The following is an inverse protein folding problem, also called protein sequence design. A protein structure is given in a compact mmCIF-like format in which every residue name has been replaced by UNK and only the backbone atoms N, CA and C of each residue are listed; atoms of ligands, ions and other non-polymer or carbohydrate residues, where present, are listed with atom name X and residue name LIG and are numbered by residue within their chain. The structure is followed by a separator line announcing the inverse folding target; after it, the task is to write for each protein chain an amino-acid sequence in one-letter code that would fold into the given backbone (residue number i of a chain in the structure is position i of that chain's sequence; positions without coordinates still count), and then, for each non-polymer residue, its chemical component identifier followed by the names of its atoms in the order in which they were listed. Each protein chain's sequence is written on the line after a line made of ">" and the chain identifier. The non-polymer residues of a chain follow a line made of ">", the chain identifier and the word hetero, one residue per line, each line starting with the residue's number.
data_IF_828708724410
#
_entry.id   IF_828708724410
#
_cell.length_a   1.000
_cell.length_b   1.000
_cell.length_c   1.000
_cell.angle_alpha   90.00
_cell.angle_beta   90.00
_cell.angle_gamma   90.00
#
_symmetry.space_group_name_H-M   'P 1'
#
loop_
_entity.id
_entity.type
_entity.pdbx_description
1 polymer ?
#
# COMPACT_ATOMS: atom_id res chain seq x y z
N UNK A 1 -32.86 -6.45 12.71
CA UNK A 1 -32.47 -5.32 12.16
C UNK A 1 -32.10 -6.47 10.40
N UNK A 2 -32.86 -6.34 10.20
CA UNK A 2 -32.63 -7.02 8.41
C UNK A 2 -31.82 -5.97 7.79
N UNK A 3 -30.67 -6.74 6.88
CA UNK A 3 -29.59 -6.43 6.86
C UNK A 3 -29.35 -5.61 5.72
N UNK A 4 -30.31 -4.27 5.74
CA UNK A 4 -30.70 -3.54 4.44
C UNK A 4 -29.36 -3.84 3.09
N UNK A 5 -28.28 -4.60 3.09
CA UNK A 5 -27.13 -4.70 2.19
C UNK A 5 -27.42 -5.85 1.59
N UNK A 6 -28.28 -7.01 2.23
CA UNK A 6 -28.77 -7.88 1.43
C UNK A 6 -29.83 -7.94 0.30
N UNK A 7 -30.48 -6.60 0.69
CA UNK A 7 -31.78 -6.39 -0.53
C UNK A 7 -31.51 -5.60 -1.62
N UNK A 8 -30.39 -4.99 -1.68
CA UNK A 8 -30.34 -4.35 -2.75
C UNK A 8 -30.09 -5.18 -4.39
N UNK A 9 -31.15 -4.97 -5.40
CA UNK A 9 -30.88 -5.82 -6.32
C UNK A 9 -29.35 -4.70 -7.11
N UNK A 10 -28.92 -5.92 -7.70
CA UNK A 10 -27.46 -5.47 -7.66
C UNK A 10 -25.74 -5.11 -7.05
N UNK A 11 -26.31 -5.63 -5.88
CA UNK A 11 -25.39 -5.55 -4.69
C UNK A 11 -24.50 -3.94 -4.79
N UNK A 12 -23.25 -4.14 -4.23
CA UNK A 12 -22.40 -3.49 -3.86
C UNK A 12 -21.28 -2.87 -4.91
N UNK A 13 -21.79 -3.69 -5.79
CA UNK A 13 -20.27 -4.14 -7.01
C UNK A 13 -21.02 -4.03 -8.28
N UNK A 14 -22.43 -3.85 -8.26
CA UNK A 14 -23.11 -3.53 -9.17
C UNK A 14 -22.71 -2.73 -10.76
N UNK A 15 -22.27 -1.38 -9.91
CA UNK A 15 -21.26 -0.34 -10.97
C UNK A 15 -20.72 -0.90 -11.37
N UNK A 16 -19.56 -1.63 -10.44
CA UNK A 16 -18.19 -2.34 -11.11
C UNK A 16 -18.56 -3.71 -12.52
N UNK A 17 -19.75 -3.94 -12.13
CA UNK A 17 -20.06 -5.51 -12.73
C UNK A 17 -20.32 -4.41 -14.01
N UNK A 18 -21.38 -3.77 -14.06
CA UNK A 18 -21.65 -3.09 -15.41
C UNK A 18 -20.68 -2.71 -16.34
N UNK A 19 -19.51 -1.99 -15.75
CA UNK A 19 -18.34 -1.47 -16.34
C UNK A 19 -17.92 -2.60 -17.09
N UNK A 20 -17.19 -3.56 -16.39
CA UNK A 20 -16.18 -4.39 -16.28
C UNK A 20 -16.57 -5.82 -16.68
N UNK A 21 -18.12 -6.10 -16.20
CA UNK A 21 -18.61 -7.15 -16.91
C UNK A 21 -18.40 -8.17 -15.53
N UNK A 22 -19.24 -9.52 -15.49
CA UNK A 22 -19.24 -10.38 -14.80
C UNK A 22 -18.22 -11.49 -14.32
N UNK A 23 -17.70 -11.53 -15.51
CA UNK A 23 -16.68 -12.90 -15.59
C UNK A 23 -15.40 -11.78 -14.90
N UNK A 24 -14.93 -10.59 -15.12
CA UNK A 24 -13.77 -9.82 -14.69
C UNK A 24 -14.11 -9.21 -13.41
N UNK A 25 -15.79 -9.25 -12.93
CA UNK A 25 -15.99 -8.97 -11.52
C UNK A 25 -15.64 -10.22 -10.67
N UNK A 26 -15.68 -11.17 -11.13
CA UNK A 26 -15.29 -12.44 -10.52
C UNK A 26 -14.11 -12.85 -10.31
N UNK A 27 -13.27 -12.27 -11.34
CA UNK A 27 -11.49 -12.58 -11.29
C UNK A 27 -11.51 -11.52 -10.27
N UNK A 28 -11.65 -10.43 -10.51
CA UNK A 28 -11.52 -9.31 -9.08
C UNK A 28 -11.42 -10.22 -7.59
N UNK A 29 -12.60 -10.57 -7.39
CA UNK A 29 -13.20 -11.26 -6.14
C UNK A 29 -12.65 -12.23 -5.67
N UNK A 30 -11.77 -13.34 -6.75
CA UNK A 30 -10.99 -14.22 -6.41
C UNK A 30 -9.34 -14.08 -5.73
N UNK A 31 -8.83 -12.81 -6.54
CA UNK A 31 -7.62 -11.89 -6.49
C UNK A 31 -7.68 -11.94 -5.02
N UNK A 32 -5.81 -13.03 -4.42
CA UNK A 32 -5.39 -12.63 -3.36
C UNK A 32 -4.03 -11.68 -3.44
N UNK A 33 -4.54 -10.86 -2.31
CA UNK A 33 -3.61 -9.64 -2.25
C UNK A 33 -2.92 -9.53 -0.97
N UNK A 34 -1.70 -9.00 -0.55
CA UNK A 34 -0.72 -8.82 0.19
C UNK A 34 -0.34 -7.57 0.00
N UNK A 35 -0.35 -6.82 0.98
CA UNK A 35 0.17 -5.22 1.91
C UNK A 35 0.81 -5.23 2.36
N UNK A 36 2.37 -4.98 2.27
CA UNK A 36 3.06 -4.39 3.70
C UNK A 36 3.20 -3.10 3.77
N UNK A 37 2.97 -2.51 4.74
CA UNK A 37 2.82 -1.07 5.18
C UNK A 37 1.53 -0.72 5.11
N UNK A 38 0.75 -0.52 6.17
CA UNK A 38 -0.27 0.27 5.77
C UNK A 38 -0.24 1.78 6.40
N UNK A 39 0.53 2.53 6.17
CA UNK A 39 0.49 3.68 6.36
C UNK A 39 -0.16 4.84 5.25
N UNK A 40 0.20 5.87 4.83
CA UNK A 40 -0.84 7.26 4.00
C UNK A 40 -0.73 6.33 2.33
N UNK A 41 -0.10 5.68 1.75
CA UNK A 41 -0.37 4.88 0.59
C UNK A 41 -0.99 3.52 0.77
N UNK A 42 -0.38 2.91 1.55
CA UNK A 42 -1.09 1.02 1.82
C UNK A 42 -2.54 0.90 2.51
N UNK A 43 -3.08 2.11 3.23
CA UNK A 43 -4.34 1.93 3.85
C UNK A 43 -5.39 2.25 2.48
N UNK A 44 -4.72 3.82 1.75
CA UNK A 44 -6.04 3.59 0.71
C UNK A 44 -5.48 2.98 -0.14
N UNK A 45 -4.69 2.25 -1.03
CA UNK A 45 -4.29 0.98 -1.95
C UNK A 45 -5.62 -0.11 -1.39
N UNK A 46 -5.71 -0.69 -0.29
CA UNK A 46 -6.26 -1.21 0.63
C UNK A 46 -7.91 -1.17 0.22
N UNK A 47 -8.05 0.20 0.65
CA UNK A 47 -9.50 0.48 0.53
C UNK A 47 -10.16 0.79 -1.04
N UNK A 48 -9.23 1.22 -1.75
CA UNK A 48 -9.39 1.14 -3.14
C UNK A 48 -9.90 -0.01 -3.73
N UNK A 49 -8.83 -1.70 -3.40
CA UNK A 49 -8.96 -2.91 -3.73
C UNK A 49 -10.45 -3.66 -3.04
N UNK A 50 -10.84 -2.84 -2.04
CA UNK A 50 -12.07 -3.75 -1.84
C UNK A 50 -13.07 -2.80 -2.36
N UNK A 51 -13.12 -1.54 -2.28
CA UNK A 51 -14.30 -0.76 -3.22
C UNK A 51 -14.45 -1.52 -4.67
N UNK A 52 -13.33 -1.77 -5.72
CA UNK A 52 -13.15 -2.36 -6.46
C UNK A 52 -13.53 -3.76 -7.05
N UNK A 53 -13.98 -4.71 -5.44
CA UNK A 53 -14.21 -5.91 -5.64
C UNK A 53 -13.12 -6.50 -4.76
N UNK A 54 -12.40 -6.69 -4.47
CA UNK A 54 -11.30 -7.46 -4.11
C UNK A 54 -11.94 -8.03 -2.61
N UNK A 55 -11.97 -9.38 -2.52
CA UNK A 55 -12.15 -9.74 -1.16
C UNK A 55 -11.04 -10.46 -0.09
N UNK A 56 -10.11 -11.00 -0.99
CA UNK A 56 -8.88 -11.54 -0.64
C UNK A 56 -7.94 -10.43 0.31
N UNK A 57 -7.44 -9.92 1.29
CA UNK A 57 -6.61 -9.30 1.13
C UNK A 57 -5.81 -9.34 2.72
N UNK A 58 -4.73 -9.69 2.82
CA UNK A 58 -3.48 -9.42 3.94
C UNK A 58 -3.04 -8.40 4.54
N UNK A 59 -3.15 -7.44 4.76
CA UNK A 59 -2.62 -6.43 5.80
C UNK A 59 -1.68 -6.57 6.49
N UNK A 60 -0.57 -6.18 6.61
CA UNK A 60 0.72 -6.42 7.23
C UNK A 60 1.22 -4.98 8.10
N UNK A 61 1.46 -4.37 8.77
CA UNK A 61 2.18 -3.15 9.86
C UNK A 61 2.63 -3.40 11.39
N UNK A 62 3.24 -3.25 12.01
CA UNK A 62 3.45 -3.25 13.27
C UNK A 62 2.68 -2.62 14.24
N UNK A 63 2.69 -0.71 13.53
CA UNK A 63 2.16 -0.20 14.29
C UNK A 63 1.05 0.33 14.80
N UNK A 64 0.85 1.56 15.86
CA UNK A 64 -0.68 1.49 16.00
C UNK A 64 -0.43 3.10 15.46
N UNK A 65 -1.90 3.11 15.81
CA UNK A 65 -2.54 4.71 14.91
C UNK A 65 -1.74 6.26 16.37
N UNK A 66 -1.62 6.74 15.40
CA UNK A 66 -0.58 7.68 16.30
C UNK A 66 -1.15 9.15 15.55
N UNK A 67 -1.38 10.32 16.66
CA UNK A 67 -2.37 11.55 16.17
C UNK A 67 -1.69 12.00 14.76
N UNK A 68 -0.65 11.74 14.39
CA UNK A 68 0.22 12.53 13.27
C UNK A 68 -0.23 11.79 11.76
N UNK A 69 -0.79 10.32 12.39
CA UNK A 69 -1.14 9.88 11.31
C UNK A 69 -2.54 10.16 10.70
N UNK A 70 -3.20 10.95 11.54
CA UNK A 70 -4.46 11.21 11.18
C UNK A 70 -4.76 12.34 10.00
N UNK A 71 -3.26 13.22 9.58
CA UNK A 71 -3.61 14.15 8.53
C UNK A 71 -3.41 12.72 6.80
N UNK A 72 -3.22 11.98 7.34
CA UNK A 72 -2.98 10.69 5.64
C UNK A 72 -3.73 9.77 5.67
N UNK A 73 -3.45 9.31 6.61
CA UNK A 73 -3.62 7.33 6.70
C UNK A 73 -5.26 7.00 7.08
N UNK A 74 -5.70 6.54 6.05
CA UNK A 74 -7.01 6.10 6.22
C UNK A 74 -7.80 6.24 7.38
N UNK A 75 -7.09 5.12 8.36
CA UNK A 75 -7.72 4.54 9.23
C UNK A 75 -7.54 5.25 10.73
N UNK A 76 -6.80 6.11 10.42
CA UNK A 76 -6.23 6.98 11.38
C UNK A 76 -7.05 8.20 11.48
N UNK A 77 -7.98 8.55 12.75
CA UNK A 77 -9.29 9.53 13.37
C UNK A 77 -9.15 9.80 14.74
N UNK A 78 -9.73 10.74 15.25
CA UNK A 78 -9.82 10.99 16.99
C UNK A 78 -10.37 9.93 17.66
N UNK A 79 -10.66 8.86 16.96
CA UNK A 79 -11.72 7.58 17.83
C UNK A 79 -10.48 6.86 17.72
N UNK A 80 -9.33 6.28 16.57
CA UNK A 80 -8.63 5.10 16.61
C UNK A 80 -7.16 5.29 17.21
N UNK A 81 -7.04 6.55 17.47
CA UNK A 81 -5.74 7.10 18.04
C UNK A 81 -5.08 5.81 19.31
N UNK A 82 -4.35 4.82 19.09
CA UNK A 82 -3.57 3.94 19.85
C UNK A 82 -3.73 2.57 19.26
N UNK A 83 -5.33 2.48 18.69
CA UNK A 83 -5.45 1.43 18.12
C UNK A 83 -4.06 0.53 17.66
N UNK A 84 -4.36 -0.86 17.22
CA UNK A 84 -3.21 -1.78 15.99
C UNK A 84 -3.83 -0.87 15.11
N UNK A 85 -2.96 -0.44 13.90
CA UNK A 85 -3.62 -0.03 12.38
C UNK A 85 -4.02 -1.15 11.49
N UNK A 86 -3.61 -2.48 12.08
CA UNK A 86 -3.86 -3.25 10.48
C UNK A 86 -5.63 -3.69 11.46
N UNK A 87 -5.74 -3.66 13.02
CA UNK A 87 -7.03 -3.67 13.53
C UNK A 87 -7.96 -2.71 12.58
N UNK A 88 -7.94 -1.67 13.07
CA UNK A 88 -8.50 -0.24 12.58
C UNK A 88 -8.70 -0.25 11.07
N UNK A 89 -8.28 -0.60 10.31
CA UNK A 89 -7.97 -0.82 8.89
C UNK A 89 -9.07 -1.54 8.48
N UNK A 90 -8.38 -3.13 9.45
CA UNK A 90 -9.58 -4.22 8.87
C UNK A 90 -10.84 -3.87 9.27
N UNK A 91 -11.06 -3.13 10.46
CA UNK A 91 -12.59 -2.58 10.65
C UNK A 91 -13.57 -2.13 9.96
N UNK A 92 -12.66 -1.16 9.42
CA UNK A 92 -13.25 -0.46 8.19
C UNK A 92 -13.23 -0.46 7.02
N UNK A 93 -12.65 -1.57 6.36
CA UNK A 93 -12.73 -2.30 5.32
C UNK A 93 -14.16 -3.51 5.51
N UNK A 94 -14.15 -3.84 6.57
CA UNK A 94 -15.02 -5.05 6.44
C UNK A 94 -16.57 -3.96 6.68
N UNK A 95 -16.73 -2.58 7.28
CA UNK A 95 -17.83 -1.79 7.41
C UNK A 95 -18.25 -1.54 5.83
N UNK A 96 -17.29 -1.54 4.50
CA UNK A 96 -17.43 -1.49 3.43
C UNK A 96 -17.77 -2.37 2.64
N UNK A 97 -17.50 -3.96 2.96
CA UNK A 97 -17.62 -4.89 2.36
C UNK A 97 -17.64 -6.05 3.74
N UNK A 98 -19.14 -6.27 4.02
CA UNK A 98 -18.80 -7.40 5.20
C UNK A 98 -18.42 -8.81 4.91
N UNK A 99 -18.27 -8.97 4.05
CA UNK A 99 -18.19 -10.54 2.87
C UNK A 99 -16.52 -10.51 2.44
N UNK A 100 -16.35 -9.60 3.06
CA UNK A 100 -14.16 -9.71 2.77
C UNK A 100 -13.40 -10.34 3.87
N UNK A 101 -12.61 -10.92 3.09
CA UNK A 101 -11.54 -11.95 4.06
C UNK A 101 -10.80 -10.89 4.10
N UNK A 102 -10.42 -10.27 5.46
CA UNK A 102 -9.58 -9.42 5.32
C UNK A 102 -8.32 -9.84 6.80
N UNK A 103 -7.18 -10.57 6.34
CA UNK A 103 -6.75 -10.88 7.69
C UNK A 103 -6.02 -9.56 8.07
N UNK A 104 -5.54 -9.54 9.25
CA UNK A 104 -4.87 -8.23 9.90
C UNK A 104 -3.71 -8.45 10.61
N UNK A 105 -2.16 -8.84 10.29
CA UNK A 105 -0.97 -9.15 10.64
C UNK A 105 -0.59 -7.84 11.13
N UNK A 106 -0.50 -7.53 12.88
CA UNK A 106 1.00 -6.90 13.79
C UNK A 106 1.40 -6.91 13.74
N UNK A 107 2.70 -7.14 12.35
CA UNK A 107 3.86 -7.78 12.25
C UNK A 107 4.75 -6.58 11.65
N UNK A 108 6.35 -6.59 11.72
CA UNK A 108 6.86 -6.02 10.84
C UNK A 108 7.65 -6.92 9.98
N UNK A 109 7.50 -6.28 8.77
CA UNK A 109 8.25 -6.99 7.60
C UNK A 109 9.83 -7.26 8.45
N UNK A 110 10.42 -7.79 7.82
CA UNK A 110 12.03 -8.40 8.30
C UNK A 110 12.56 -9.53 7.27
N UNK A 111 13.82 -9.48 6.81
CA UNK A 111 14.54 -10.26 6.25
C UNK A 111 14.55 -11.72 6.54
N UNK A 112 14.30 -11.43 8.46
CA UNK A 112 14.39 -12.68 9.22
C UNK A 112 13.10 -13.24 9.47
N UNK A 113 11.72 -12.89 9.02
CA UNK A 113 10.78 -13.43 9.71
C UNK A 113 9.85 -13.19 7.83
N UNK A 114 10.66 -13.19 6.61
CA UNK A 114 10.07 -12.93 5.86
C UNK A 114 9.12 -13.73 5.14
N UNK A 115 9.42 -15.11 5.37
CA UNK A 115 9.11 -16.87 5.12
C UNK A 115 7.57 -17.10 5.90
N UNK A 116 7.51 -16.01 6.86
CA UNK A 116 6.13 -16.44 7.83
C UNK A 116 5.00 -15.65 7.17
N UNK A 117 5.15 -14.92 5.94
CA UNK A 117 4.34 -13.95 5.06
C UNK A 117 3.73 -15.10 3.54
N UNK A 118 4.26 -16.38 3.56
CA UNK A 118 3.86 -17.29 2.50
C UNK A 118 3.65 -16.43 1.28
N UNK A 119 4.64 -15.31 0.47
CA UNK A 119 4.56 -14.45 0.04
C UNK A 119 4.12 -15.46 -1.72
N UNK A 120 4.66 -16.76 -1.79
CA UNK A 120 3.86 -17.49 -3.20
C UNK A 120 2.66 -17.89 -2.89
N UNK A 121 1.69 -17.62 -2.13
CA UNK A 121 0.43 -17.99 -1.66
C UNK A 121 -0.44 -16.83 -2.39
N UNK A 122 0.08 -15.59 -2.86
CA UNK A 122 -0.26 -14.56 -3.31
C UNK A 122 -0.37 -14.17 -4.66
N UNK A 123 -1.83 -13.21 -5.09
CA UNK A 123 -1.39 -13.22 -7.27
C UNK A 123 -1.13 -11.95 -6.98
N UNK A 124 -1.18 -10.75 -5.96
CA UNK A 124 -0.06 -9.77 -5.64
C UNK A 124 0.39 -9.68 -4.94
N UNK A 125 1.42 -8.51 -4.34
CA UNK A 125 2.28 -8.10 -3.54
C UNK A 125 2.60 -6.60 -3.58
N UNK A 126 2.23 -5.74 -3.02
CA UNK A 126 2.34 -4.49 -2.84
C UNK A 126 3.31 -3.78 -1.42
N UNK A 127 4.48 -3.45 -1.77
CA UNK A 127 4.81 -2.73 -0.96
C UNK A 127 4.81 -0.96 -1.09
N UNK A 128 4.18 -1.11 0.17
CA UNK A 128 4.15 0.15 0.64
C UNK A 128 4.50 0.87 2.10
N UNK A 129 5.94 0.15 1.95
CA UNK A 129 6.54 -0.01 3.38
C UNK A 129 7.92 1.36 3.34
N UNK A 130 8.17 2.10 4.17
CA UNK A 130 9.42 3.00 4.32
C UNK A 130 10.80 2.88 4.63
N UNK A 131 11.19 1.63 5.14
CA UNK A 131 12.30 1.28 5.81
C UNK A 131 13.26 0.98 4.47
N UNK A 132 14.34 1.69 4.12
CA UNK A 132 15.06 1.34 2.99
C UNK A 132 15.58 -0.24 3.08
N UNK A 133 15.90 -0.38 4.59
CA UNK A 133 16.56 -1.95 4.61
C UNK A 133 15.70 -3.28 4.30
N UNK A 134 14.20 -3.19 4.66
CA UNK A 134 13.24 -3.78 4.59
C UNK A 134 13.01 -3.99 3.54
N UNK A 135 12.52 -2.79 2.63
CA UNK A 135 12.17 -2.60 1.55
C UNK A 135 13.06 -3.29 0.52
N UNK A 136 14.11 -2.77 0.45
CA UNK A 136 14.95 -3.88 -0.52
C UNK A 136 15.10 -5.33 -0.67
N UNK A 137 15.54 -5.91 0.75
CA UNK A 137 15.19 -7.21 1.06
C UNK A 137 13.32 -7.61 0.16
N UNK A 138 12.78 -7.07 0.83
CA UNK A 138 10.92 -7.20 0.03
C UNK A 138 11.55 -7.29 -1.48
N UNK A 139 11.64 -6.21 -1.96
CA UNK A 139 12.29 -6.29 -3.56
C UNK A 139 12.39 -7.12 -4.30
N UNK A 140 13.95 -7.61 -3.51
CA UNK A 140 14.55 -9.01 -3.77
C UNK A 140 13.81 -10.52 -3.82
N UNK A 141 13.19 -10.55 -2.41
CA UNK A 141 12.92 -12.00 -2.24
C UNK A 141 11.30 -11.33 -3.47
N UNK A 142 10.21 -11.14 -3.60
CA UNK A 142 9.26 -10.80 -4.33
C UNK A 142 9.52 -10.86 -5.58
N UNK A 143 10.97 -10.31 -6.58
CA UNK A 143 10.78 -10.20 -8.18
C UNK A 143 11.52 -11.62 -8.08
N UNK A 144 12.19 -12.35 -7.05
CA UNK A 144 12.43 -13.66 -7.29
C UNK A 144 11.29 -14.79 -7.49
N UNK A 145 10.19 -14.61 -6.89
CA UNK A 145 8.88 -15.41 -6.81
C UNK A 145 8.33 -15.64 -8.32
N UNK A 146 7.42 -16.92 -8.38
CA UNK A 146 7.31 -16.84 -10.20
C UNK A 146 6.52 -15.69 -10.91
N UNK A 147 6.52 -15.64 -12.08
CA UNK A 147 5.81 -14.59 -12.84
C UNK A 147 4.57 -14.27 -12.73
N UNK A 148 3.84 -15.36 -12.39
CA UNK A 148 2.24 -15.06 -12.41
C UNK A 148 1.40 -14.43 -11.08
N UNK A 149 3.14 -14.21 -10.16
CA UNK A 149 2.96 -13.41 -8.88
C UNK A 149 3.13 -12.12 -9.42
N UNK A 150 2.78 -10.90 -9.20
CA UNK A 150 2.43 -9.54 -9.86
C UNK A 150 2.84 -8.69 -8.49
N UNK A 151 4.23 -8.09 -8.54
CA UNK A 151 4.90 -7.22 -7.47
C UNK A 151 4.66 -5.57 -7.89
N UNK A 152 4.27 -4.64 -6.84
CA UNK A 152 4.37 -3.48 -7.10
C UNK A 152 4.57 -2.81 -6.19
N UNK A 153 5.61 -1.54 -5.92
CA UNK A 153 6.06 -0.97 -5.27
C UNK A 153 5.86 0.32 -5.28
N UNK A 154 5.62 1.24 -4.24
CA UNK A 154 5.19 2.47 -3.64
C UNK A 154 6.66 2.98 -3.81
N UNK A 155 6.88 4.05 -4.63
CA UNK A 155 8.39 4.96 -4.29
C UNK A 155 8.17 5.93 -2.99
N UNK A 156 9.19 7.33 -2.65
CA UNK A 156 8.33 8.23 -2.05
C UNK A 156 7.77 8.94 -2.16
N UNK A 157 6.57 9.09 -1.62
CA UNK A 157 5.34 10.13 -1.58
C UNK A 157 5.13 11.06 -0.58
N UNK A 158 6.13 11.30 0.40
CA UNK A 158 6.53 12.55 1.02
C UNK A 158 6.96 13.26 0.32
N UNK A 159 7.02 14.88 1.16
CA UNK A 159 7.06 15.91 0.21
C UNK A 159 7.13 16.31 -1.05
N UNK A 160 5.82 16.21 -1.40
CA UNK A 160 5.29 16.36 -2.73
C UNK A 160 3.96 16.98 -2.73
N UNK A 161 3.05 17.58 -3.56
CA UNK A 161 2.18 18.43 -3.54
C UNK A 161 0.88 18.42 -4.70
N UNK A 162 1.46 17.91 -5.59
CA UNK A 162 0.82 17.82 -6.65
C UNK A 162 0.43 16.28 -7.52
N UNK A 163 -0.45 15.62 -7.11
CA UNK A 163 -0.98 14.58 -7.51
C UNK A 163 -1.11 14.44 -9.13
N UNK A 164 -0.90 15.27 -10.21
CA UNK A 164 -1.00 14.75 -11.54
C UNK A 164 0.26 14.90 -11.93
N UNK A 165 1.33 15.07 -10.62
CA UNK A 165 2.95 14.22 -11.38
C UNK A 165 3.15 12.88 -10.65
N UNK A 166 2.17 12.12 -10.36
CA UNK A 166 2.31 10.92 -9.98
C UNK A 166 2.43 10.13 -11.61
N UNK A 167 3.21 9.43 -11.52
CA UNK A 167 3.73 8.13 -12.72
C UNK A 167 3.42 6.89 -12.55
N UNK A 168 3.26 5.64 -13.13
CA UNK A 168 3.55 4.33 -12.91
C UNK A 168 4.88 3.85 -14.14
N UNK A 169 5.75 3.56 -13.80
CA UNK A 169 7.16 2.93 -14.57
C UNK A 169 7.78 1.94 -13.78
N UNK A 170 8.62 0.98 -14.85
CA UNK A 170 9.74 0.05 -14.12
C UNK A 170 10.73 1.14 -13.22
N UNK A 171 11.09 0.16 -12.18
CA UNK A 171 11.95 0.35 -11.49
C UNK A 171 13.57 1.18 -11.98
N UNK A 172 13.69 0.66 -12.76
CA UNK A 172 15.25 1.36 -13.19
C UNK A 172 15.02 2.68 -13.89
N UNK A 173 13.66 2.93 -14.52
CA UNK A 173 13.19 4.01 -15.17
C UNK A 173 13.02 5.18 -14.35
N UNK A 174 12.76 4.84 -12.95
CA UNK A 174 12.29 5.88 -11.60
C UNK A 174 13.06 7.12 -11.91
N UNK A 175 12.87 8.43 -12.09
CA UNK A 175 13.49 9.48 -11.77
C UNK A 175 13.21 10.44 -10.58
N UNK A 176 13.71 11.21 -10.77
CA UNK A 176 13.69 12.47 -9.31
C UNK A 176 13.46 11.86 -7.80
N UNK A 177 13.43 10.54 -7.60
CA UNK A 177 12.66 10.21 -6.49
C UNK A 177 13.91 9.54 -5.67
N UNK A 178 14.00 10.15 -4.33
CA UNK A 178 15.02 10.11 -3.54
C UNK A 178 14.96 8.65 -2.61
N UNK A 179 14.00 7.88 -2.48
CA UNK A 179 14.16 6.44 -2.10
C UNK A 179 14.37 5.71 -3.08
N UNK A 180 14.37 5.52 -4.57
CA UNK A 180 14.65 4.90 -5.90
C UNK A 180 15.82 5.23 -5.94
N UNK A 181 16.46 6.17 -5.46
CA UNK A 181 18.12 6.39 -5.81
C UNK A 181 18.67 5.85 -4.90
N UNK A 182 18.27 5.60 -3.31
CA UNK A 182 18.94 5.03 -2.67
C UNK A 182 18.51 3.34 -2.51
N UNK A 183 17.73 2.72 -3.01
CA UNK A 183 17.56 1.36 -3.11
C UNK A 183 18.72 1.08 -4.56
N UNK A 184 18.44 2.01 -5.43
CA UNK A 184 19.58 1.79 -6.59
C UNK A 184 20.90 1.78 -6.15
N UNK A 185 21.76 2.70 -5.52
CA UNK A 185 22.45 2.71 -4.58
C UNK A 185 23.10 1.85 -3.39
N UNK A 186 22.25 0.68 -2.92
CA UNK A 186 21.98 -0.15 -1.93
C UNK A 186 22.22 -1.39 -2.91
N UNK A 187 21.62 -1.64 -3.87
CA UNK A 187 21.64 -2.72 -4.64
C UNK A 187 22.84 -3.06 -5.86
N UNK A 188 23.94 -1.92 -6.17
CA UNK A 188 25.03 -1.37 -6.52
C UNK A 188 26.13 -1.88 -5.33
N UNK A 189 25.70 -1.59 -4.54
CA UNK A 189 26.85 -1.61 -3.15
C UNK A 189 26.99 -3.03 -2.55
N UNK A 190 25.90 -3.64 -2.47
CA UNK A 190 25.91 -5.26 -2.32
C UNK A 190 25.92 -5.73 -3.07
N UNK A 191 25.96 -5.72 -4.40
CA UNK A 191 25.85 -6.18 -5.56
C UNK A 191 24.94 -7.44 -5.91
N UNK A 192 23.59 -6.80 -5.23
CA UNK A 192 22.37 -7.77 -4.92
C UNK A 192 21.51 -6.91 -5.96
N UNK A 193 20.57 -7.90 -6.92
CA UNK A 193 19.37 -6.84 -7.81
C UNK A 193 18.31 -7.33 -7.78
N UNK A 194 17.48 -7.39 -8.30
CA UNK A 194 15.92 -7.93 -8.30
C UNK A 194 16.39 -8.51 -9.72
N UNK A 195 15.65 -9.60 -9.52
CA UNK A 195 15.70 -10.98 -10.40
C UNK A 195 14.85 -10.93 -11.84
N UNK A 196 13.82 -10.02 -11.46
CA UNK A 196 12.60 -9.39 -12.76
C UNK A 196 12.51 -7.42 -12.87
N UNK A 197 12.50 -7.38 -13.44
CA UNK A 197 11.86 -5.84 -13.90
C UNK A 197 10.34 -5.44 -12.59
N UNK A 198 9.98 -4.91 -11.94
CA UNK A 198 8.86 -4.61 -11.32
C UNK A 198 7.96 -2.82 -11.69
N UNK A 199 6.79 -2.88 -11.57
CA UNK A 199 6.07 -1.72 -11.54
C UNK A 199 6.59 -1.02 -9.98
N UNK A 200 6.85 0.35 -10.36
CA UNK A 200 7.10 1.38 -9.09
C UNK A 200 5.53 2.84 -9.74
N UNK A 201 5.39 3.19 -8.20
CA UNK A 201 4.49 4.41 -8.36
C UNK A 201 5.28 4.93 -7.97
N UNK A 202 5.69 5.92 -8.48
CA UNK A 202 6.40 7.62 -7.86
C UNK A 202 5.98 8.81 -8.51
N UNK A 203 6.66 9.44 -8.07
CA UNK A 203 5.95 10.91 -8.23
C UNK A 203 7.38 12.16 -9.42
N UNK A 204 6.80 12.42 -10.33
CA UNK A 204 7.94 13.02 -11.20
C UNK A 204 8.27 14.61 -10.34
N UNK A 205 7.51 15.03 -9.39
CA UNK A 205 7.76 16.30 -8.66
C UNK A 205 9.19 16.43 -7.65
N UNK A 206 10.15 17.70 -7.94
CA UNK A 206 10.91 17.02 -7.23
C UNK A 206 10.76 17.12 -5.75
N UNK A 207 11.07 16.66 -4.49
CA UNK A 207 10.70 16.84 -3.54
C UNK A 207 11.14 18.03 -2.70
N UNK A 208 9.66 18.84 -2.09
CA UNK A 208 9.57 20.23 -1.54
C UNK A 208 11.18 19.67 0.06
N UNK A 209 11.13 20.88 0.65
CA UNK A 209 11.71 20.80 2.19
C UNK A 209 10.64 21.08 3.23
N UNK A 210 11.02 20.69 4.37
CA UNK A 210 10.02 20.37 5.44
C UNK A 210 10.55 22.10 5.65
N UNK A 211 9.70 22.29 5.72
CA UNK A 211 9.26 23.94 5.93
C UNK A 211 9.42 24.33 7.26
N UNK A 212 8.52 23.14 8.12
CA UNK A 212 7.97 23.59 9.75
C UNK A 212 8.94 23.43 10.61
N UNK A 213 8.84 23.04 11.72
CA UNK A 213 10.09 22.86 13.05
C UNK A 213 9.29 21.41 13.10
N UNK A 214 10.32 20.87 13.22
CA UNK A 214 10.94 19.03 12.73
C UNK A 214 10.54 18.84 14.57
N UNK A 215 10.98 19.60 15.97
CA UNK A 215 10.67 19.59 16.96
C UNK A 215 9.02 19.27 17.63
N UNK A 216 7.94 19.62 16.52
CA UNK A 216 6.45 19.57 16.97
C UNK A 216 6.33 17.94 16.85
N UNK A 217 7.42 17.38 16.06
CA UNK A 217 6.92 15.56 15.78
C UNK A 217 8.27 14.75 16.86
N UNK A 218 8.84 15.70 17.85
CA UNK A 218 10.08 14.71 18.41
C UNK A 218 9.23 13.62 19.38
N UNK A 219 7.51 14.13 20.40
CA UNK A 219 7.83 13.61 21.29
C UNK A 219 6.31 12.61 21.39
N UNK A 220 6.62 11.70 19.42
CA UNK A 220 5.73 10.74 19.35
C UNK A 220 6.26 9.31 20.12
N UNK A 221 5.44 8.53 20.03
CA UNK A 221 5.77 6.96 19.81
C UNK A 221 6.38 6.57 18.49
N UNK A 222 6.89 6.99 17.52
CA UNK A 222 7.80 7.25 16.48
C UNK A 222 9.39 7.32 16.34
N UNK A 223 9.74 7.05 17.52
CA UNK A 223 11.32 7.65 18.06
C UNK A 223 12.18 6.61 17.16
N UNK A 224 11.38 6.10 16.28
CA UNK A 224 12.62 5.24 15.56
C UNK A 224 13.24 5.46 13.90
N UNK A 225 12.13 6.70 13.62
CA UNK A 225 12.69 7.45 12.80
C UNK A 225 13.85 8.63 12.26
N UNK A 226 14.94 8.53 11.93
CA UNK A 226 15.97 9.59 12.05
C UNK A 226 15.47 11.08 10.92
N UNK A 227 14.32 10.57 10.29
CA UNK A 227 13.73 11.93 9.94
C UNK A 227 12.10 11.30 9.49
N UNK A 228 11.52 12.60 10.19
CA UNK A 228 10.29 12.81 10.07
C UNK A 228 9.96 13.94 8.51
N UNK A 229 9.09 13.23 7.26
CA UNK A 229 8.78 13.86 6.06
C UNK A 229 7.89 14.39 6.31
N UNK A 230 7.24 15.78 5.52
CA UNK A 230 6.02 16.34 5.35
C UNK A 230 5.27 15.51 4.58
N UNK A 231 3.95 15.46 4.59
CA UNK A 231 3.17 14.80 3.68
C UNK A 231 1.58 15.70 3.65
N UNK A 232 0.51 15.08 2.30
CA UNK A 232 -0.31 15.16 2.50
C UNK A 232 -1.07 14.29 1.96
N UNK A 233 -2.40 14.22 2.39
CA UNK A 233 -3.55 13.03 2.45
C UNK A 233 -3.70 12.82 0.52
N UNK A 234 -4.20 13.67 -0.22
CA UNK A 234 -4.26 13.68 -1.26
C UNK A 234 -2.87 13.14 -2.25
N UNK A 235 -1.98 13.80 -1.97
CA UNK A 235 -0.35 12.64 -2.40
C UNK A 235 -0.61 11.18 -2.13
N UNK A 236 -0.36 10.96 -0.87
CA UNK A 236 -0.64 9.68 -0.33
C UNK A 236 -1.72 8.80 -0.98
N UNK A 237 -2.89 9.28 -0.87
CA UNK A 237 -4.17 8.68 -1.33
C UNK A 237 -3.81 8.33 -2.38
N UNK A 238 -3.69 9.50 -3.40
CA UNK A 238 -3.07 9.04 -5.06
C UNK A 238 -2.31 8.09 -5.45
N UNK A 239 -1.88 8.06 -4.69
CA UNK A 239 -0.36 6.50 -4.69
C UNK A 239 -0.96 5.56 -4.62
N UNK A 240 -1.80 5.49 -3.51
CA UNK A 240 -2.43 4.21 -3.30
C UNK A 240 -3.80 3.69 -4.33
N UNK A 241 -4.38 4.69 -4.54
CA UNK A 241 -5.54 4.74 -5.79
C UNK A 241 -5.04 4.33 -7.16
N UNK A 242 -3.58 4.77 -7.47
CA UNK A 242 -3.15 4.56 -8.28
C UNK A 242 -2.42 2.96 -8.50
N UNK A 243 -1.66 2.40 -6.91
CA UNK A 243 -1.55 1.13 -6.93
C UNK A 243 -2.62 0.32 -7.17
N UNK A 244 -3.82 0.74 -6.97
CA UNK A 244 -5.16 -0.73 -6.41
C UNK A 244 -5.60 -0.27 -8.24
N UNK A 245 -5.45 0.63 -9.09
CA UNK A 245 -5.82 0.65 -10.34
C UNK A 245 -4.93 0.14 -11.27
N UNK A 246 -3.25 -0.30 -10.84
CA UNK A 246 -2.54 -1.22 -11.49
C UNK A 246 -3.19 -2.40 -11.19
N UNK A 247 -3.45 -3.09 -9.89
CA UNK A 247 -3.48 -4.17 -9.53
C UNK A 247 -5.30 -4.14 -10.13
N UNK A 248 -6.41 -3.76 -10.33
CA UNK A 248 -7.49 -3.93 -11.07
C UNK A 248 -7.33 -4.02 -12.40
N UNK A 249 -6.62 -3.07 -13.14
CA UNK A 249 -6.60 -3.17 -14.19
C UNK A 249 -5.15 -4.64 -15.26
N UNK A 250 -4.64 -5.18 -14.07
CA UNK A 250 -3.59 -6.40 -14.16
C UNK A 250 -4.85 -7.61 -14.44
N UNK A 251 -5.65 -7.64 -13.55
CA UNK A 251 -6.71 -9.11 -13.09
C UNK A 251 -7.69 -8.99 -14.95
N UNK A 252 -7.71 -7.49 -14.88
CA UNK A 252 -8.35 -7.78 -16.19
C UNK A 252 -8.19 -7.63 -17.62
N UNK A 253 -6.57 -7.57 -17.98
CA UNK A 253 -5.95 -7.64 -19.32
C UNK A 253 -5.59 -9.13 -19.28
#
# INVERSE_FOLDING_TARGET
>A
MENKITTMEGGMQCRTELLLGKDNLEKIQSARVLIFGVGGVGSWCAEGLVRSGVRNITIVDSDRVCVTNCNRQLMATSRTIGEVKVDALRQRLLEINPDANIIACQKIYQAETAEEFHMEEYDFIIDAIDSLKDKADLILRATALPKHITFVSSMGAALRRDPFMIRKTEFWKVDGDPLARCLRKRFKKNKTFPRRKFICVYSEEKPMQNMGDQRLVEHEWCSTKAQINGSLCHITASFGMAIAGIVINHIID
#
